data_IF_443384822176
#
_entry.id   IF_443384822176
#
_cell.length_a   1.000
_cell.length_b   1.000
_cell.length_c   1.000
_cell.angle_alpha   90.00
_cell.angle_beta   90.00
_cell.angle_gamma   90.00
#
_symmetry.space_group_name_H-M   'P 1'
#
loop_
_entity.id
_entity.type
_entity.pdbx_description
1 polymer ?
#
# COMPACT_ATOMS: atom_id res chain seq x y z
N UNK A 1 -54.79 30.44 -49.17
CA UNK A 1 -54.27 29.60 -49.56
C UNK A 1 -53.49 29.10 -48.57
N UNK A 2 -53.89 27.89 -48.02
CA UNK A 2 -52.92 27.15 -46.83
C UNK A 2 -51.69 26.81 -47.15
N UNK A 3 -50.40 26.92 -46.39
CA UNK A 3 -49.72 25.76 -46.00
C UNK A 3 -48.40 25.73 -45.44
N UNK A 4 -48.38 26.12 -43.83
CA UNK A 4 -47.66 24.98 -43.23
C UNK A 4 -46.19 24.70 -43.51
N UNK A 5 -45.23 25.23 -42.67
CA UNK A 5 -44.90 24.70 -41.49
C UNK A 5 -43.37 23.68 -42.16
N UNK A 6 -42.17 24.29 -41.73
CA UNK A 6 -41.40 23.20 -41.17
C UNK A 6 -40.33 23.63 -40.21
N UNK A 7 -40.14 23.95 -39.07
CA UNK A 7 -39.22 23.96 -38.16
C UNK A 7 -38.23 23.42 -38.26
N UNK A 8 -36.87 23.07 -38.83
CA UNK A 8 -35.91 21.78 -38.15
C UNK A 8 -35.04 22.57 -36.93
N UNK A 9 -35.71 22.11 -36.27
CA UNK A 9 -34.31 21.84 -35.00
C UNK A 9 -33.36 20.66 -35.80
N UNK A 10 -32.36 21.09 -36.06
CA UNK A 10 -30.97 19.67 -36.24
C UNK A 10 -31.15 19.51 -34.41
N UNK A 11 -31.49 18.41 -33.77
CA UNK A 11 -30.86 18.47 -32.23
C UNK A 11 -29.57 17.46 -32.55
N UNK A 12 -28.44 18.12 -32.58
CA UNK A 12 -27.04 17.08 -32.65
C UNK A 12 -27.21 16.50 -31.12
N UNK A 13 -27.90 15.33 -31.10
CA UNK A 13 -26.97 13.94 -30.01
C UNK A 13 -25.37 13.84 -30.44
N UNK A 14 -25.09 14.98 -29.42
CA UNK A 14 -23.84 14.31 -28.89
C UNK A 14 -23.60 12.99 -27.85
N UNK A 15 -23.01 12.62 -28.90
CA UNK A 15 -22.58 10.97 -28.80
C UNK A 15 -21.59 11.53 -27.03
N UNK A 16 -21.81 11.63 -26.37
CA UNK A 16 -20.76 11.57 -25.38
C UNK A 16 -20.93 10.22 -25.28
N UNK A 17 -19.62 9.82 -25.84
CA UNK A 17 -18.47 8.68 -25.98
C UNK A 17 -18.89 8.04 -24.54
N UNK A 18 -18.97 6.72 -24.42
CA UNK A 18 -18.92 5.86 -23.23
C UNK A 18 -17.12 5.83 -23.05
N UNK A 19 -17.15 6.98 -21.90
CA UNK A 19 -15.81 7.77 -21.74
C UNK A 19 -15.06 7.10 -20.79
N UNK A 20 -14.48 5.60 -20.68
CA UNK A 20 -13.89 5.27 -19.92
C UNK A 20 -12.27 5.90 -20.00
N UNK A 21 -11.41 6.19 -19.30
CA UNK A 21 -9.74 6.50 -19.03
C UNK A 21 -9.23 5.16 -18.93
N UNK A 22 -8.07 4.76 -19.42
CA UNK A 22 -7.69 3.98 -19.71
C UNK A 22 -6.40 4.63 -19.29
N UNK A 23 -5.68 3.62 -18.56
CA UNK A 23 -4.40 4.10 -17.77
C UNK A 23 -3.46 3.06 -17.91
N UNK A 24 -1.91 3.24 -18.37
CA UNK A 24 -0.61 2.36 -18.69
C UNK A 24 0.14 3.32 -17.64
N UNK A 25 1.13 2.17 -16.90
CA UNK A 25 2.16 2.57 -15.66
C UNK A 25 3.39 1.38 -16.99
N UNK A 26 4.23 2.57 -16.67
CA UNK A 26 5.62 1.57 -16.43
C UNK A 26 5.77 1.11 -14.67
N UNK A 27 5.77 -0.64 -14.47
CA UNK A 27 6.80 -0.61 -13.03
C UNK A 27 8.23 -1.14 -13.29
N UNK A 28 8.84 -0.90 -12.12
CA UNK A 28 9.93 -0.99 -12.10
C UNK A 28 9.96 -1.63 -10.54
N UNK A 29 10.45 -3.16 -10.84
CA UNK A 29 10.25 -3.95 -9.42
C UNK A 29 11.98 -3.87 -8.91
N UNK A 30 11.86 -3.51 -7.69
CA UNK A 30 13.16 -4.14 -7.15
C UNK A 30 13.65 -5.05 -6.32
N UNK A 31 13.16 -6.34 -6.91
CA UNK A 31 13.58 -8.11 -6.18
C UNK A 31 14.57 -8.59 -7.65
N UNK A 32 16.04 -9.11 -7.58
CA UNK A 32 15.94 -9.96 -8.48
C UNK A 32 15.60 -11.77 -7.97
N UNK A 33 14.92 -11.97 -7.03
CA UNK A 33 14.34 -13.07 -6.94
C UNK A 33 12.60 -13.54 -7.70
N UNK A 34 12.84 -14.42 -8.60
CA UNK A 34 11.75 -14.97 -9.01
C UNK A 34 10.35 -14.86 -8.73
N UNK A 35 10.86 -15.50 -7.26
CA UNK A 35 9.35 -16.07 -6.53
C UNK A 35 8.90 -14.68 -6.08
N UNK A 36 9.57 -14.17 -5.67
CA UNK A 36 9.01 -12.47 -5.16
C UNK A 36 8.35 -11.08 -6.48
N UNK A 37 9.05 -12.07 -7.71
CA UNK A 37 8.78 -11.22 -9.13
C UNK A 37 7.07 -11.89 -8.88
N UNK A 38 6.94 -12.64 -9.36
CA UNK A 38 5.50 -13.44 -9.43
C UNK A 38 4.39 -12.89 -8.62
N UNK A 39 4.87 -12.77 -7.36
CA UNK A 39 4.26 -12.37 -5.77
C UNK A 39 3.62 -11.01 -6.01
N UNK A 40 4.79 -10.15 -6.54
CA UNK A 40 5.08 -8.48 -6.53
C UNK A 40 3.17 -8.23 -7.85
N UNK A 41 4.01 -9.29 -8.98
CA UNK A 41 3.23 -8.99 -10.01
C UNK A 41 1.04 -9.07 -9.54
N UNK A 42 1.37 -10.02 -8.80
CA UNK A 42 0.07 -10.74 -8.07
C UNK A 42 -0.88 -9.51 -7.00
N UNK A 43 0.25 -9.09 -6.40
CA UNK A 43 0.00 -8.54 -5.32
C UNK A 43 -0.20 -6.71 -5.82
N UNK A 44 0.43 -6.02 -7.01
CA UNK A 44 0.17 -5.15 -7.94
C UNK A 44 -1.40 -5.22 -8.30
N UNK A 45 -1.53 -5.94 -9.09
CA UNK A 45 -3.36 -6.04 -9.40
C UNK A 45 -4.18 -6.13 -8.03
N UNK A 46 -4.14 -6.70 -7.09
CA UNK A 46 -4.98 -6.86 -5.87
C UNK A 46 -5.15 -5.56 -5.28
N UNK A 47 -3.82 -4.94 -5.10
CA UNK A 47 -3.37 -3.14 -5.02
C UNK A 47 -4.59 -2.01 -5.22
N UNK A 48 -4.08 -2.04 -7.09
CA UNK A 48 -4.91 -1.25 -8.00
C UNK A 48 -6.26 -1.44 -7.68
N UNK A 49 -6.57 -2.40 -7.83
CA UNK A 49 -8.33 -3.34 -7.95
C UNK A 49 -8.55 -2.69 -6.53
N UNK A 50 -8.22 -3.01 -5.31
CA UNK A 50 -8.98 -2.35 -3.81
C UNK A 50 -8.95 -1.12 -3.87
N UNK A 51 -7.74 0.11 -4.58
CA UNK A 51 -7.74 1.32 -4.38
C UNK A 51 -8.72 1.65 -5.31
N UNK A 52 -9.31 1.53 -6.17
CA UNK A 52 -10.50 1.47 -7.09
C UNK A 52 -11.43 1.63 -6.70
N UNK A 53 -11.79 0.14 -6.29
CA UNK A 53 -12.95 -0.03 -5.58
C UNK A 53 -13.54 0.97 -4.03
N UNK A 54 -12.26 1.17 -3.67
CA UNK A 54 -12.55 2.29 -2.00
C UNK A 54 -13.03 3.29 -2.43
N UNK A 55 -12.72 3.98 -4.04
CA UNK A 55 -13.24 5.10 -4.79
C UNK A 55 -14.89 4.89 -5.19
N UNK A 56 -15.24 3.47 -5.07
CA UNK A 56 -16.54 3.41 -6.07
C UNK A 56 -16.78 2.97 -7.45
N UNK A 57 -15.17 3.08 -7.73
CA UNK A 57 -14.74 2.61 -9.09
C UNK A 57 -14.46 0.95 -9.60
N UNK A 58 -15.19 0.10 -10.65
CA UNK A 58 -15.04 -0.71 -11.12
C UNK A 58 -13.91 -0.41 -12.44
N UNK A 59 -12.56 -1.44 -12.16
CA UNK A 59 -11.56 -1.77 -13.19
C UNK A 59 -12.00 -2.78 -14.47
N UNK A 60 -11.78 -2.36 -15.32
CA UNK A 60 -11.62 -3.33 -16.65
C UNK A 60 -10.33 -3.71 -17.27
N UNK A 61 -9.97 -4.86 -17.70
CA UNK A 61 -9.09 -4.92 -18.05
C UNK A 61 -7.27 -5.18 -18.03
N UNK A 62 -7.63 -5.13 -16.60
CA UNK A 62 -6.19 -4.77 -15.46
C UNK A 62 -5.52 -6.32 -16.02
N UNK A 63 -4.22 -5.76 -16.54
CA UNK A 63 -3.29 -6.57 -17.04
C UNK A 63 -1.79 -6.19 -16.88
N UNK A 64 -1.35 -6.96 -16.52
CA UNK A 64 0.46 -6.81 -16.34
C UNK A 64 1.27 -7.64 -17.56
N UNK A 65 1.25 -6.59 -18.42
CA UNK A 65 2.40 -7.54 -19.84
C UNK A 65 3.85 -7.16 -19.68
N UNK A 66 4.49 -7.94 -20.52
CA UNK A 66 6.20 -7.73 -20.45
C UNK A 66 6.18 -6.76 -21.66
N UNK A 67 6.86 -5.88 -21.77
CA UNK A 67 7.18 -5.37 -22.94
C UNK A 67 9.17 -4.95 -22.97
N UNK A 68 9.19 -4.35 -23.88
CA UNK A 68 10.77 -4.08 -24.44
C UNK A 68 11.59 -3.27 -22.99
N UNK A 69 10.62 -2.04 -22.72
CA UNK A 69 11.45 -2.04 -21.55
C UNK A 69 11.08 -2.21 -20.19
N UNK A 70 10.22 -3.14 -19.72
CA UNK A 70 9.92 -4.37 -19.10
C UNK A 70 8.26 -3.79 -18.69
N UNK A 71 7.95 -4.56 -17.67
CA UNK A 71 6.69 -4.79 -17.25
C UNK A 71 6.24 -3.45 -17.06
N UNK A 72 4.25 -3.40 -17.90
CA UNK A 72 3.44 -2.25 -17.86
C UNK A 72 2.30 -3.26 -17.57
N UNK A 73 1.46 -2.05 -16.68
CA UNK A 73 0.55 -2.23 -16.11
C UNK A 73 -0.39 -1.36 -16.92
N UNK A 74 -1.63 -2.14 -17.32
CA UNK A 74 -2.75 -1.38 -17.74
C UNK A 74 -4.02 -1.84 -17.42
N UNK A 75 -4.68 -1.00 -17.27
CA UNK A 75 -6.45 -0.78 -17.21
C UNK A 75 -7.03 0.27 -17.57
N UNK A 76 -8.46 0.27 -17.52
CA UNK A 76 -9.37 1.21 -17.70
C UNK A 76 -10.39 1.21 -16.43
N UNK A 77 -10.63 2.55 -16.19
CA UNK A 77 -11.88 2.85 -14.92
C UNK A 77 -13.10 3.66 -15.96
N UNK A 78 -14.00 3.89 -15.25
CA UNK A 78 -15.25 4.83 -16.08
C UNK A 78 -15.05 6.30 -15.82
N UNK A 79 -14.22 6.71 -14.65
CA UNK A 79 -14.25 8.25 -14.68
C UNK A 79 -12.25 8.51 -14.90
N UNK A 80 -12.44 9.93 -15.14
CA UNK A 80 -10.22 10.38 -15.18
C UNK A 80 -10.55 10.96 -13.70
N UNK A 81 -11.18 11.04 -12.96
CA UNK A 81 -11.11 11.67 -11.31
C UNK A 81 -10.83 10.68 -10.81
N UNK A 82 -10.74 9.12 -11.21
CA UNK A 82 -10.74 7.81 -10.26
C UNK A 82 -9.12 7.77 -10.79
N UNK A 83 -9.09 7.69 -12.32
CA UNK A 83 -7.99 7.42 -12.73
C UNK A 83 -6.39 8.72 -12.06
N UNK A 84 -7.02 9.74 -11.76
CA UNK A 84 -6.27 11.27 -11.37
C UNK A 84 -5.66 10.78 -9.93
N UNK A 85 -7.16 9.98 -8.96
CA UNK A 85 -6.50 10.03 -7.57
C UNK A 85 -5.80 9.00 -7.48
N UNK A 86 -5.90 7.61 -8.38
CA UNK A 86 -5.38 6.02 -8.11
C UNK A 86 -3.85 6.28 -8.64
N UNK A 87 -3.57 7.33 -9.84
CA UNK A 87 -2.50 7.72 -9.89
C UNK A 87 -1.64 8.46 -9.15
N UNK A 88 -2.07 9.61 -8.23
CA UNK A 88 -1.38 10.21 -7.20
C UNK A 88 -1.06 9.09 -6.10
N UNK A 89 -2.10 8.39 -5.53
CA UNK A 89 -1.97 7.26 -4.66
C UNK A 89 -0.58 6.58 -5.00
N UNK A 90 -0.27 5.90 -6.45
CA UNK A 90 0.82 4.91 -6.47
C UNK A 90 1.59 5.60 -6.71
N UNK A 91 2.00 6.67 -7.12
CA UNK A 91 3.15 7.44 -7.37
C UNK A 91 3.37 8.67 -5.85
N UNK A 92 2.69 8.22 -4.99
CA UNK A 92 3.01 8.95 -4.20
C UNK A 92 4.29 8.11 -2.68
N UNK A 93 4.97 8.33 -2.68
CA UNK A 93 6.05 8.27 -2.05
C UNK A 93 5.78 7.20 -0.87
N UNK A 94 6.28 5.78 -0.70
CA UNK A 94 6.04 4.71 0.54
C UNK A 94 6.98 5.40 1.46
N UNK A 95 6.70 5.27 3.03
CA UNK A 95 7.23 5.64 3.97
C UNK A 95 6.93 4.22 4.67
N UNK A 96 7.73 3.81 5.77
CA UNK A 96 7.04 3.20 7.16
C UNK A 96 8.39 3.71 7.80
N UNK A 97 7.90 3.24 9.03
CA UNK A 97 8.48 3.98 10.39
C UNK A 97 7.74 2.59 11.55
N UNK A 98 9.06 2.50 12.39
CA UNK A 98 8.92 1.76 13.51
C UNK A 98 9.04 2.98 14.58
N UNK A 99 8.14 3.33 15.76
CA UNK A 99 8.61 4.11 16.56
C UNK A 99 8.36 3.87 18.38
N UNK A 100 9.29 4.12 18.81
CA UNK A 100 9.06 3.95 19.75
C UNK A 100 8.06 5.41 20.84
N UNK A 101 7.75 4.36 22.37
CA UNK A 101 6.34 5.55 22.62
C UNK A 101 7.27 6.72 23.57
N UNK A 102 7.10 7.78 23.42
CA UNK A 102 7.69 8.93 23.75
C UNK A 102 7.72 8.92 25.84
N UNK A 103 9.07 9.33 26.04
CA UNK A 103 9.14 9.39 27.39
C UNK A 103 8.17 10.58 27.68
N UNK A 104 7.90 10.71 29.39
CA UNK A 104 7.28 11.67 29.87
C UNK A 104 8.69 13.23 29.30
N UNK A 105 7.68 14.28 29.27
CA UNK A 105 8.21 15.51 28.79
C UNK A 105 9.58 15.35 27.61
N UNK A 106 9.28 14.33 26.88
CA UNK A 106 10.04 14.22 25.40
C UNK A 106 8.60 14.77 24.42
N UNK A 107 9.59 15.42 23.73
CA UNK A 107 8.58 15.99 22.29
C UNK A 107 8.69 14.53 20.95
N UNK A 108 7.13 14.34 20.93
CA UNK A 108 6.86 13.29 19.84
C UNK A 108 7.43 13.76 18.76
N UNK A 109 7.92 13.09 17.64
CA UNK A 109 7.85 12.28 16.87
C UNK A 109 6.48 13.14 16.03
N UNK A 110 5.76 12.32 16.45
CA UNK A 110 4.50 12.05 15.86
C UNK A 110 3.27 11.93 17.01
N UNK A 111 1.95 12.29 17.41
CA UNK A 111 1.07 12.31 18.21
C UNK A 111 0.19 10.77 17.19
N UNK A 112 -0.47 9.94 17.65
CA UNK A 112 -1.63 9.29 17.46
C UNK A 112 -2.93 9.30 18.55
N UNK A 113 -3.65 10.12 17.73
CA UNK A 113 -4.90 9.91 18.17
C UNK A 113 -5.41 8.93 19.62
N UNK A 114 -5.86 9.10 20.68
CA UNK A 114 -5.79 7.82 21.39
C UNK A 114 -4.92 6.61 22.11
N UNK A 115 -3.54 7.00 21.11
CA UNK A 115 -2.68 6.12 21.53
C UNK A 115 -1.11 6.98 22.22
N UNK A 116 -1.29 8.33 22.25
CA UNK A 116 0.29 9.15 22.72
C UNK A 116 1.00 9.44 21.72
N UNK A 117 1.86 10.27 22.04
CA UNK A 117 3.10 10.24 21.46
C UNK A 117 4.08 9.35 21.30
N UNK A 118 4.97 9.65 19.82
CA UNK A 118 5.90 8.34 19.29
C UNK A 118 7.13 8.91 18.90
N UNK A 119 8.24 8.54 19.32
CA UNK A 119 9.44 8.97 18.82
C UNK A 119 10.39 7.81 18.06
N UNK A 120 10.43 8.63 17.06
CA UNK A 120 11.38 7.65 15.71
C UNK A 120 13.04 6.76 16.17
N UNK A 121 12.87 5.51 15.91
CA UNK A 121 14.08 4.61 16.40
C UNK A 121 14.94 4.94 15.22
N UNK A 122 14.34 5.33 14.21
CA UNK A 122 15.35 5.40 12.84
C UNK A 122 15.51 4.22 12.03
N UNK A 123 14.57 3.28 12.13
CA UNK A 123 13.88 1.60 11.04
C UNK A 123 13.32 2.16 10.90
N UNK A 124 13.38 2.20 9.36
CA UNK A 124 12.89 2.75 8.25
C UNK A 124 12.32 1.67 7.11
N UNK A 125 11.44 2.14 6.17
CA UNK A 125 11.02 0.91 5.05
C UNK A 125 12.41 0.37 4.49
N UNK A 126 13.36 0.66 4.66
CA UNK A 126 14.93 0.32 3.73
C UNK A 126 15.67 -0.75 4.62
N UNK A 127 14.66 -0.75 6.35
CA UNK A 127 15.48 -1.94 7.26
C UNK A 127 14.13 -3.15 6.55
N UNK A 128 13.08 -2.98 6.33
CA UNK A 128 12.53 -4.52 5.79
C UNK A 128 12.67 -4.83 5.15
N UNK A 129 12.97 -6.11 4.97
CA UNK A 129 13.18 -6.64 3.62
C UNK A 129 12.15 -7.80 2.80
N UNK A 130 10.93 -8.23 4.01
CA UNK A 130 9.98 -8.44 3.33
C UNK A 130 8.50 -8.67 4.53
N UNK A 131 7.29 -8.80 3.48
CA UNK A 131 6.25 -8.87 4.63
C UNK A 131 5.26 -9.53 4.32
N UNK A 132 5.65 -11.03 5.34
CA UNK A 132 4.73 -12.30 5.10
C UNK A 132 3.07 -12.24 5.78
N UNK A 133 2.32 -12.38 5.24
CA UNK A 133 0.87 -12.80 5.91
C UNK A 133 0.60 -14.24 5.84
N UNK A 134 0.30 -14.72 7.14
CA UNK A 134 -0.31 -15.91 7.11
C UNK A 134 -1.89 -15.87 8.04
N UNK A 135 -2.30 -17.61 8.17
CA UNK A 135 -3.38 -17.60 8.49
C UNK A 135 -3.11 -18.47 9.81
N UNK A 136 -3.72 -17.57 11.41
CA UNK A 136 -3.66 -18.04 12.50
C UNK A 136 -4.89 -19.45 13.02
N UNK A 137 -4.59 -20.02 14.05
CA UNK A 137 -6.22 -20.46 14.61
C UNK A 137 -7.45 -19.35 14.56
N UNK A 138 -8.30 -19.94 14.19
CA UNK A 138 -9.54 -19.12 14.25
C UNK A 138 -9.59 -18.02 13.30
N UNK A 139 -9.31 -18.68 12.02
CA UNK A 139 -9.39 -17.63 11.12
C UNK A 139 -8.72 -16.20 11.14
N UNK A 140 -7.97 -15.30 12.30
CA UNK A 140 -7.24 -14.62 12.10
C UNK A 140 -5.80 -14.43 11.07
N UNK A 141 -5.40 -13.62 11.05
CA UNK A 141 -4.16 -13.22 10.34
C UNK A 141 -3.07 -13.11 11.22
N UNK A 142 -1.98 -13.42 10.80
CA UNK A 142 -0.47 -12.81 11.34
C UNK A 142 0.47 -12.25 10.17
N UNK A 143 0.68 -11.11 11.00
CA UNK A 143 1.86 -10.64 10.09
C UNK A 143 3.41 -11.44 10.61
N UNK A 144 4.52 -11.00 9.41
CA UNK A 144 5.81 -11.33 10.17
C UNK A 144 6.20 -10.26 9.22
N UNK A 145 7.04 -9.43 10.02
CA UNK A 145 8.31 -8.46 9.50
C UNK A 145 9.68 -9.18 9.61
N UNK A 146 9.86 -9.35 8.45
CA UNK A 146 10.79 -9.74 7.93
C UNK A 146 12.27 -8.75 8.02
N UNK A 147 13.03 -8.54 8.43
CA UNK A 147 14.05 -7.20 8.33
C UNK A 147 15.39 -7.76 7.69
N UNK A 148 16.39 -6.76 6.74
CA UNK A 148 17.32 -6.56 6.23
C UNK A 148 18.34 -6.97 7.86
N UNK A 149 19.81 -7.82 7.01
CA UNK A 149 20.73 -7.59 8.17
C UNK A 149 20.61 -6.22 9.46
N UNK A 150 20.72 -5.37 8.49
CA UNK A 150 21.10 -4.58 9.01
C UNK A 150 19.89 -3.80 10.16
N UNK A 151 18.60 -4.05 9.31
CA UNK A 151 17.38 -3.46 10.05
C UNK A 151 17.03 -4.52 11.41
N UNK A 152 17.68 -5.94 11.65
CA UNK A 152 17.89 -6.73 12.53
C UNK A 152 18.85 -5.77 13.51
N UNK A 153 19.34 -5.55 13.16
CA UNK A 153 20.97 -4.75 14.24
C UNK A 153 20.15 -3.58 15.06
N UNK A 154 19.08 -2.77 14.01
CA UNK A 154 18.71 -1.66 14.80
C UNK A 154 17.36 -2.14 15.41
N UNK A 155 16.72 -2.97 14.93
CA UNK A 155 15.75 -3.59 16.15
C UNK A 155 15.73 -4.26 17.06
N UNK A 156 17.01 -5.14 17.34
CA UNK A 156 17.39 -5.45 18.32
C UNK A 156 18.00 -4.62 19.54
N UNK A 157 18.32 -3.19 19.07
CA UNK A 157 18.65 -2.04 19.60
C UNK A 157 16.97 -1.36 20.41
N UNK A 158 16.31 -1.46 19.65
CA UNK A 158 14.77 -0.92 19.97
C UNK A 158 14.28 -1.76 21.08
N UNK A 159 14.51 -2.97 20.95
CA UNK A 159 13.91 -3.89 21.97
C UNK A 159 14.33 -3.95 23.15
N UNK A 160 16.00 -3.81 23.10
CA UNK A 160 16.88 -3.71 24.37
C UNK A 160 16.68 -2.50 25.63
N UNK A 161 16.17 -1.40 24.36
CA UNK A 161 15.97 -0.54 24.90
C UNK A 161 14.52 0.01 25.35
N UNK A 162 13.18 -0.83 24.95
CA UNK A 162 11.94 -0.59 25.13
C UNK A 162 11.32 -1.97 25.89
N UNK A 163 12.21 -2.51 26.42
CA UNK A 163 11.24 -3.59 27.35
C UNK A 163 9.93 -2.85 28.66
N UNK A 164 9.05 -3.55 28.70
CA UNK A 164 7.93 -3.22 28.92
C UNK A 164 7.11 -2.44 28.43
N UNK A 165 7.10 -1.38 27.24
CA UNK A 165 6.76 0.19 26.75
C UNK A 165 5.96 -0.95 25.40
N UNK A 166 5.57 -0.31 24.65
CA UNK A 166 5.14 -0.10 23.44
C UNK A 166 5.89 0.29 22.59
N UNK A 167 5.71 -0.63 21.08
CA UNK A 167 6.51 0.40 20.09
C UNK A 167 5.47 0.25 19.22
N UNK A 168 5.51 1.27 18.06
CA UNK A 168 4.17 1.44 17.06
C UNK A 168 5.06 1.59 15.38
N UNK A 169 4.10 1.10 14.31
CA UNK A 169 4.24 0.57 13.50
C UNK A 169 4.00 1.46 12.48
N UNK A 170 4.33 2.25 11.85
CA UNK A 170 4.00 3.17 11.12
C UNK A 170 3.82 3.44 9.63
N UNK A 171 2.72 3.41 9.14
CA UNK A 171 2.82 3.32 7.80
C UNK A 171 2.19 4.56 7.35
N UNK A 172 2.72 5.67 6.27
CA UNK A 172 2.36 6.62 6.09
C UNK A 172 1.82 7.74 6.55
N UNK A 173 2.62 7.67 7.73
CA UNK A 173 2.00 8.74 8.94
C UNK A 173 1.16 8.46 10.01
N UNK A 174 0.21 7.42 9.38
CA UNK A 174 -0.68 6.82 10.28
C UNK A 174 0.03 5.51 11.19
N UNK A 175 -0.20 5.41 12.73
CA UNK A 175 -0.19 3.93 13.22
C UNK A 175 -1.00 2.92 13.16
N UNK A 176 -0.36 1.27 12.41
CA UNK A 176 -1.33 0.50 11.98
C UNK A 176 -1.52 -0.44 12.65
N UNK A 177 -0.23 -0.47 13.78
CA UNK A 177 -0.20 -1.53 14.81
C UNK A 177 0.57 -1.21 15.98
N UNK A 178 0.80 -1.76 17.12
CA UNK A 178 1.09 -1.61 18.59
C UNK A 178 1.90 -3.00 18.69
N UNK A 179 2.84 -2.78 18.98
CA UNK A 179 3.32 -4.00 19.42
C UNK A 179 4.08 -3.45 21.23
N UNK A 180 3.95 -4.67 21.75
CA UNK A 180 4.10 -4.61 23.36
C UNK A 180 5.56 -5.49 23.51
N UNK A 181 7.05 -4.49 23.83
CA UNK A 181 7.74 -5.38 23.72
C UNK A 181 8.53 -6.05 25.19
N UNK A 182 8.00 -7.32 25.23
CA UNK A 182 8.26 -7.97 26.34
C UNK A 182 9.61 -8.62 26.32
N UNK A 183 10.40 -8.93 26.19
CA UNK A 183 11.87 -9.65 25.75
C UNK A 183 12.62 -8.30 25.66
N UNK A 184 13.92 -8.14 26.05
CA UNK A 184 15.06 -7.53 25.31
C UNK A 184 15.65 -7.91 24.78
N UNK A 185 14.91 -9.59 23.93
CA UNK A 185 15.46 -10.18 22.56
C UNK A 185 14.54 -10.18 21.84
N UNK A 186 15.12 -9.72 20.24
CA UNK A 186 14.51 -9.72 19.26
C UNK A 186 14.75 -11.04 18.75
N UNK A 187 13.96 -12.07 18.58
CA UNK A 187 14.15 -13.14 17.27
C UNK A 187 14.20 -12.83 15.91
N UNK A 188 14.43 -13.67 15.21
CA UNK A 188 14.73 -13.22 14.23
C UNK A 188 13.73 -12.04 13.14
N UNK A 189 12.80 -12.54 13.39
CA UNK A 189 11.50 -11.72 12.72
C UNK A 189 10.67 -10.93 13.81
N UNK A 190 10.03 -10.21 13.75
CA UNK A 190 8.78 -9.42 14.22
C UNK A 190 7.46 -9.66 13.89
N UNK A 191 6.71 -10.50 14.83
CA UNK A 191 5.17 -11.17 14.34
C UNK A 191 4.05 -10.16 15.01
N UNK A 192 3.32 -9.82 14.19
CA UNK A 192 1.93 -8.92 14.81
C UNK A 192 0.91 -10.42 14.68
N UNK A 193 0.66 -10.21 15.47
CA UNK A 193 -0.83 -11.99 15.77
C UNK A 193 -2.16 -11.06 16.15
N UNK A 194 -3.21 -11.71 15.85
CA UNK A 194 -4.38 -11.18 16.11
C UNK A 194 -5.49 -10.58 15.50
N UNK A 195 -4.52 -10.13 13.78
CA UNK A 195 -5.17 -9.51 12.75
C UNK A 195 -7.02 -10.19 12.76
N UNK A 196 -7.60 -9.33 12.61
CA UNK A 196 -9.42 -9.88 12.36
C UNK A 196 -9.04 -10.82 11.55
N UNK A 197 -8.90 -10.51 10.35
CA UNK A 197 -9.09 -11.86 9.19
C UNK A 197 -7.10 -11.96 8.91
N UNK A 198 -7.09 -13.32 7.79
CA UNK A 198 -6.27 -13.62 6.99
C UNK A 198 -5.92 -12.44 5.69
N UNK A 199 -7.13 -11.94 5.60
CA UNK A 199 -7.18 -11.51 4.46
C UNK A 199 -6.67 -10.09 4.69
N UNK A 200 -7.53 -9.92 5.95
CA UNK A 200 -6.72 -8.19 6.42
C UNK A 200 -4.98 -8.37 6.79
N UNK A 201 -4.95 -9.27 7.27
CA UNK A 201 -2.54 -9.58 6.98
C UNK A 201 -2.40 -9.51 5.37
N UNK A 202 -2.86 -9.88 4.45
CA UNK A 202 -2.58 -10.36 3.44
C UNK A 202 -2.87 -9.00 2.64
N UNK A 203 -3.82 -8.12 2.56
CA UNK A 203 -3.88 -6.78 2.13
C UNK A 203 -2.90 -5.84 2.56
N UNK A 204 -2.66 -6.12 4.22
CA UNK A 204 -1.47 -5.15 4.51
C UNK A 204 -0.21 -5.47 4.06
N UNK A 205 0.09 -7.00 3.59
CA UNK A 205 1.54 -7.56 3.12
C UNK A 205 1.48 -7.10 1.85
N UNK A 206 0.57 -6.87 1.16
CA UNK A 206 0.37 -6.29 -0.47
C UNK A 206 0.68 -5.00 -0.24
N UNK A 207 0.04 -4.13 0.60
CA UNK A 207 0.28 -2.60 0.54
C UNK A 207 1.83 -2.52 1.08
N UNK A 208 2.16 -3.16 1.58
CA UNK A 208 3.91 -2.81 1.91
C UNK A 208 4.67 -3.35 0.71
N UNK A 209 4.69 -4.54 0.63
CA UNK A 209 5.79 -5.09 -0.20
C UNK A 209 5.69 -4.60 -1.42
N UNK A 210 4.39 -4.03 -1.89
CA UNK A 210 4.03 -3.14 -3.31
C UNK A 210 4.60 -1.77 -2.92
N UNK A 211 4.56 -0.74 -1.86
CA UNK A 211 5.28 0.18 -1.31
C UNK A 211 7.18 -0.07 -1.61
N UNK A 212 7.60 -0.86 -0.96
CA UNK A 212 8.99 -1.69 -0.95
C UNK A 212 9.37 -1.62 -1.78
N UNK A 213 8.88 -2.20 -3.37
CA UNK A 213 9.67 -3.11 -4.25
C UNK A 213 8.97 -2.53 -5.45
N UNK A 214 8.18 -1.80 -5.86
CA UNK A 214 7.28 -1.43 -6.79
C UNK A 214 7.62 0.30 -7.01
N UNK A 215 7.86 0.79 -8.17
CA UNK A 215 7.81 2.07 -8.33
C UNK A 215 6.69 2.18 -9.44
N UNK A 216 6.18 2.74 -9.49
CA UNK A 216 4.89 3.62 -10.73
C UNK A 216 4.95 4.57 -11.28
N UNK A 217 5.27 4.19 -13.11
CA UNK A 217 5.31 5.65 -13.88
C UNK A 217 4.69 5.45 -14.87
N UNK A 218 3.89 6.68 -14.81
CA UNK A 218 2.97 7.18 -15.68
C UNK A 218 3.04 7.06 -17.32
N UNK A 219 2.55 6.25 -17.86
CA UNK A 219 2.64 6.64 -18.98
C UNK A 219 1.81 7.45 -19.88
N UNK A 220 2.38 8.36 -21.37
CA UNK A 220 0.98 8.98 -21.94
C UNK A 220 0.15 8.16 -22.60
#
# INVERSE_FOLDING_TARGET
MRRSLSIAVATMTLLTGCGGSVSTYHLQLDTEDPSRLTLLSLAVMRVVERRLQSVGEEIRGLDISQKEAGPELSFSVETQAASDLLQEDLTAPFALRIMRTAKEKEIPTIEAEGHGGFVETGVQEEHLEWVEASEERDNKGRITLAFTKDGRELMRKVFRENVGKNIGLFVRGRLVAKLQVDTAELKDDVIITGIPSAELARVFADDVNVGLYVTFTPLP
#
